data_IF_239531486579
#
_entry.id   IF_239531486579
#
_cell.length_a   1.000
_cell.length_b   1.000
_cell.length_c   1.000
_cell.angle_alpha   90.00
_cell.angle_beta   90.00
_cell.angle_gamma   90.00
#
_symmetry.space_group_name_H-M   'P 1'
#
loop_
_entity.id
_entity.type
_entity.pdbx_description
1 polymer ?
#
# COMPACT_ATOMS: atom_id res chain seq x y z
N UNK A 1 -16.79 -15.83 -7.09
CA UNK A 1 -16.47 -16.89 -7.52
C UNK A 1 -15.44 -17.10 -8.66
N UNK A 2 -13.95 -17.48 -8.41
CA UNK A 2 -13.20 -17.12 -9.59
C UNK A 2 -12.96 -18.83 -10.54
N UNK A 3 -14.18 -20.16 -10.06
CA UNK A 3 -13.92 -21.17 -10.22
C UNK A 3 -14.01 -21.44 -11.77
N UNK A 4 -14.61 -20.71 -12.61
CA UNK A 4 -15.25 -21.21 -14.21
C UNK A 4 -13.94 -20.24 -15.19
N UNK A 5 -13.20 -19.68 -14.89
CA UNK A 5 -12.09 -18.45 -15.55
C UNK A 5 -10.65 -19.71 -15.97
N UNK A 6 -10.54 -19.36 -16.94
CA UNK A 6 -8.92 -19.86 -17.50
C UNK A 6 -8.53 -18.76 -16.98
N UNK A 7 -7.21 -19.55 -15.92
CA UNK A 7 -6.27 -18.34 -15.45
C UNK A 7 -4.72 -18.34 -15.21
N UNK A 8 -3.81 -17.94 -15.73
CA UNK A 8 -2.75 -17.76 -14.95
C UNK A 8 -2.82 -18.05 -13.78
N UNK A 9 -1.86 -19.39 -13.06
CA UNK A 9 -1.37 -19.81 -11.66
C UNK A 9 0.22 -19.27 -11.41
N UNK A 10 0.72 -18.60 -10.52
CA UNK A 10 2.42 -18.19 -10.31
C UNK A 10 2.68 -18.69 -9.12
N UNK A 11 3.43 -18.57 -8.21
CA UNK A 11 3.62 -18.71 -6.94
C UNK A 11 4.25 -17.20 -6.62
N UNK A 12 3.72 -16.64 -5.80
CA UNK A 12 3.81 -15.37 -5.30
C UNK A 12 4.62 -15.23 -4.54
N UNK A 13 5.79 -13.65 -4.01
CA UNK A 13 5.95 -13.72 -2.89
C UNK A 13 7.46 -13.85 -2.98
N UNK A 14 8.49 -12.70 -2.11
CA UNK A 14 10.16 -12.79 -2.17
C UNK A 14 10.86 -14.17 -1.39
N UNK A 15 10.82 -14.02 0.12
CA UNK A 15 11.25 -14.88 1.24
C UNK A 15 9.82 -15.39 1.04
N UNK A 16 8.80 -15.43 1.40
CA UNK A 16 7.73 -16.36 1.49
C UNK A 16 7.26 -17.33 1.05
N UNK A 17 7.77 -17.52 -0.29
CA UNK A 17 7.64 -18.57 -1.71
C UNK A 17 8.53 -20.07 -0.98
N UNK A 18 9.65 -19.49 0.21
CA UNK A 18 10.24 -20.78 0.94
C UNK A 18 9.45 -21.29 2.12
N UNK A 19 8.31 -20.95 1.69
CA UNK A 19 7.14 -21.18 3.53
C UNK A 19 6.48 -22.83 2.73
N UNK A 20 5.87 -23.73 3.42
CA UNK A 20 5.13 -24.79 2.77
C UNK A 20 3.97 -24.09 2.20
N UNK A 21 3.06 -23.13 2.87
CA UNK A 21 1.97 -22.53 2.26
C UNK A 21 2.37 -21.51 1.49
N UNK A 22 2.29 -22.04 0.07
CA UNK A 22 2.01 -20.98 -0.76
C UNK A 22 1.56 -20.08 -1.13
N UNK A 23 1.67 -18.54 -1.13
CA UNK A 23 0.94 -17.19 -2.01
C UNK A 23 0.90 -17.58 -3.56
N UNK A 24 -0.39 -17.05 -3.94
CA UNK A 24 -0.23 -16.91 -5.26
C UNK A 24 -0.46 -15.87 -6.48
N UNK A 25 -0.16 -15.57 -7.45
CA UNK A 25 -0.54 -14.59 -8.29
C UNK A 25 -1.28 -15.35 -9.43
N UNK A 26 -2.55 -14.42 -9.75
CA UNK A 26 -3.28 -14.64 -10.91
C UNK A 26 -3.34 -14.02 -11.58
N UNK A 27 -3.28 -14.68 -12.74
CA UNK A 27 -3.17 -13.49 -14.14
C UNK A 27 -4.16 -13.73 -15.17
N UNK A 28 -5.13 -12.75 -15.71
CA UNK A 28 -6.01 -13.11 -16.24
C UNK A 28 -5.07 -12.89 -18.18
N UNK A 29 -6.23 -12.61 -19.27
CA UNK A 29 -5.73 -12.24 -20.55
C UNK A 29 -4.77 -13.71 -21.22
N UNK A 30 -4.44 -13.12 -22.42
CA UNK A 30 -3.65 -14.73 -23.23
C UNK A 30 -2.71 -15.23 -22.59
N UNK A 31 -2.39 -16.65 -22.38
CA UNK A 31 -3.02 -17.48 -23.20
C UNK A 31 -4.21 -17.86 -23.23
N UNK A 32 -4.99 -17.16 -21.82
CA UNK A 32 -6.30 -18.30 -21.24
C UNK A 32 -7.63 -18.13 -22.07
N UNK A 33 -7.26 -16.81 -22.82
CA UNK A 33 -8.32 -16.82 -24.22
C UNK A 33 -9.57 -15.26 -23.73
N UNK A 34 -9.52 -14.83 -25.28
CA UNK A 34 -10.63 -13.86 -25.06
C UNK A 34 -11.76 -13.45 -23.97
N UNK A 35 -12.03 -14.43 -23.49
CA UNK A 35 -13.44 -14.18 -22.62
C UNK A 35 -12.96 -14.25 -21.21
N UNK A 36 -11.54 -14.61 -20.89
CA UNK A 36 -10.70 -14.55 -19.86
C UNK A 36 -9.80 -12.76 -19.92
N UNK A 37 -9.58 -11.97 -20.30
CA UNK A 37 -8.96 -11.04 -20.65
C UNK A 37 -8.73 -10.36 -19.23
N UNK A 38 -9.69 -10.36 -18.04
CA UNK A 38 -10.42 -9.76 -16.98
C UNK A 38 -11.09 -10.82 -16.12
N UNK A 39 -10.57 -10.46 -14.69
CA UNK A 39 -11.15 -10.53 -13.82
C UNK A 39 -12.63 -9.67 -13.25
N UNK A 40 -13.44 -10.26 -13.51
CA UNK A 40 -14.70 -9.02 -13.30
C UNK A 40 -14.74 -9.49 -11.66
N UNK A 41 -14.50 -8.56 -10.53
CA UNK A 41 -14.71 -8.52 -9.51
C UNK A 41 -15.17 -7.44 -8.76
N UNK A 42 -17.05 -7.92 -8.03
CA UNK A 42 -17.30 -6.01 -7.48
C UNK A 42 -17.46 -6.87 -6.12
N UNK A 43 -16.29 -6.84 -5.82
CA UNK A 43 -15.73 -7.15 -4.15
C UNK A 43 -14.83 -6.22 -3.42
N UNK A 44 -13.95 -5.04 -4.38
CA UNK A 44 -13.02 -3.95 -3.38
C UNK A 44 -13.83 -2.84 -3.67
N UNK A 45 -14.92 -2.44 -2.97
CA UNK A 45 -15.71 -1.52 -2.68
C UNK A 45 -14.70 0.04 -2.99
N UNK A 46 -15.51 0.92 -3.76
CA UNK A 46 -14.91 2.22 -3.46
C UNK A 46 -15.80 2.66 -1.93
N UNK A 47 -14.94 3.77 -0.68
CA UNK A 47 -15.24 3.77 -0.48
C UNK A 47 -16.31 4.66 -0.50
N UNK A 48 -17.47 4.97 0.48
CA UNK A 48 -18.85 5.71 -0.18
C UNK A 48 -18.25 7.41 -0.18
N UNK A 49 -17.17 7.56 0.20
CA UNK A 49 -16.66 8.94 0.49
C UNK A 49 -15.52 9.07 -0.89
N UNK A 50 -14.76 8.00 -1.18
CA UNK A 50 -13.79 7.92 -2.50
C UNK A 50 -14.15 9.04 -3.47
N UNK A 51 -13.26 9.46 -3.62
CA UNK A 51 -13.42 10.51 -5.06
C UNK A 51 -13.09 9.76 -6.22
N UNK A 52 -12.70 8.90 -6.10
CA UNK A 52 -11.82 7.88 -7.18
C UNK A 52 -12.64 6.96 -7.97
N UNK A 53 -12.59 6.62 -9.00
CA UNK A 53 -13.79 5.50 -9.88
C UNK A 53 -13.53 4.27 -9.21
N UNK A 54 -14.83 3.76 -9.11
CA UNK A 54 -15.02 2.31 -9.27
C UNK A 54 -14.09 1.30 -10.09
N UNK A 55 -13.59 0.41 -9.53
CA UNK A 55 -12.43 -0.50 -10.40
C UNK A 55 -13.35 -1.78 -10.16
N UNK A 56 -14.08 -2.13 -11.48
CA UNK A 56 -14.29 -3.64 -11.28
C UNK A 56 -13.55 -4.57 -11.86
N UNK A 57 -12.43 -4.25 -12.81
CA UNK A 57 -11.85 -5.20 -13.67
C UNK A 57 -10.72 -5.24 -13.17
N UNK A 58 -9.65 -6.60 -13.37
CA UNK A 58 -8.34 -6.50 -12.64
C UNK A 58 -8.21 -7.66 -13.91
N UNK A 59 -6.60 -7.49 -14.36
CA UNK A 59 -5.76 -8.23 -14.86
C UNK A 59 -4.90 -9.20 -14.06
N UNK A 60 -4.60 -8.65 -13.03
CA UNK A 60 -3.70 -9.35 -11.66
C UNK A 60 -4.17 -9.04 -10.62
N UNK A 61 -4.28 -10.44 -9.94
CA UNK A 61 -4.87 -10.62 -8.30
C UNK A 61 -3.62 -11.37 -7.84
N UNK A 62 -3.66 -10.58 -6.35
CA UNK A 62 -2.70 -12.59 -5.46
C UNK A 62 -3.33 -12.56 -4.37
N UNK A 63 -3.70 -14.15 -4.10
CA UNK A 63 -3.96 -14.49 -3.20
C UNK A 63 -2.46 -14.88 -1.74
N UNK A 64 -2.44 -13.96 -1.09
CA UNK A 64 -1.66 -14.12 0.03
C UNK A 64 -1.90 -14.74 0.86
N UNK A 65 -1.32 -15.62 1.42
CA UNK A 65 -0.72 -17.06 2.47
C UNK A 65 0.12 -16.17 3.57
N UNK A 66 -0.66 -16.12 4.18
CA UNK A 66 0.19 -16.46 5.65
C UNK A 66 0.63 -17.29 6.90
N UNK A 67 1.37 -17.60 5.94
CA UNK A 67 1.98 -19.12 6.65
C UNK A 67 2.20 -19.26 8.23
N UNK A 68 2.07 -19.96 8.84
CA UNK A 68 1.96 -20.67 10.37
C UNK A 68 1.69 -20.08 11.56
N UNK A 69 0.69 -18.78 11.58
CA UNK A 69 0.27 -18.16 12.34
C UNK A 69 -1.43 -17.18 11.92
N UNK A 70 -2.31 -18.01 12.44
CA UNK A 70 -3.37 -17.77 12.03
C UNK A 70 -3.73 -16.51 12.75
N UNK A 71 -3.55 -15.69 12.77
CA UNK A 71 -3.42 -14.53 13.56
C UNK A 71 -3.27 -12.82 12.42
N UNK A 72 -2.60 -13.10 11.04
CA UNK A 72 -2.70 -11.80 10.62
C UNK A 72 -3.56 -11.30 9.42
N UNK A 73 -4.43 -10.82 9.66
CA UNK A 73 -5.44 -9.88 8.79
C UNK A 73 -4.80 -8.09 8.87
N UNK A 74 -3.48 -8.35 9.37
CA UNK A 74 -3.04 -6.93 9.13
C UNK A 74 -3.50 -6.27 7.84
N UNK A 75 -2.75 -6.74 7.35
CA UNK A 75 -3.34 -5.79 5.50
C UNK A 75 -4.67 -5.46 5.68
N UNK A 76 -5.47 -6.71 6.06
CA UNK A 76 -6.99 -6.00 5.86
C UNK A 76 -7.50 -4.87 6.83
N UNK A 77 -6.67 -4.91 7.96
CA UNK A 77 -6.78 -3.79 8.90
C UNK A 77 -6.14 -2.91 8.59
N UNK A 78 -5.29 -2.60 7.69
CA UNK A 78 -4.29 -1.46 6.95
C UNK A 78 -5.26 -0.93 5.91
N UNK A 79 -5.98 -1.70 5.50
CA UNK A 79 -6.14 -1.38 3.95
C UNK A 79 -7.77 -0.37 4.06
N UNK A 80 -8.32 -0.89 5.40
CA UNK A 80 -9.60 -0.34 5.96
C UNK A 80 -8.72 0.90 6.68
N UNK A 81 -7.83 0.99 7.05
CA UNK A 81 -7.30 2.18 8.05
C UNK A 81 -6.79 3.32 6.99
N UNK A 82 -6.23 2.81 5.99
CA UNK A 82 -5.76 3.44 4.55
C UNK A 82 -6.97 4.39 3.62
N UNK A 83 -8.39 3.44 3.81
CA UNK A 83 -9.19 3.98 3.24
C UNK A 83 -10.19 4.96 4.32
N UNK A 84 -10.19 5.05 5.23
CA UNK A 84 -10.46 5.58 6.08
C UNK A 84 -10.14 6.90 6.39
N UNK A 85 -8.09 6.77 6.43
CA UNK A 85 -7.28 7.99 5.93
C UNK A 85 -7.68 8.41 4.63
N UNK A 86 -8.32 8.54 3.96
CA UNK A 86 -8.51 8.81 2.62
C UNK A 86 -6.84 8.58 1.57
N UNK A 87 -6.40 7.54 1.74
CA UNK A 87 -4.66 6.85 0.99
C UNK A 87 -5.55 6.69 -0.39
N UNK A 88 -5.38 7.85 -1.54
CA UNK A 88 -5.20 7.41 -2.49
C UNK A 88 -5.00 6.17 -3.33
N UNK A 89 -4.07 5.94 -2.73
CA UNK A 89 -3.30 4.29 -3.84
C UNK A 89 -3.01 3.64 -2.29
N UNK A 90 -3.61 2.61 -2.57
CA UNK A 90 -3.22 1.41 -0.81
C UNK A 90 -3.41 0.25 -1.37
N UNK A 91 -2.99 -1.03 -1.36
CA UNK A 91 -3.17 -2.16 -1.11
C UNK A 91 -4.73 -2.34 -0.78
N UNK A 92 -5.74 -2.64 -1.04
CA UNK A 92 -6.93 -3.27 -0.77
C UNK A 92 -7.35 -4.53 -0.56
N UNK A 93 -6.57 -5.35 0.37
CA UNK A 93 -6.69 -6.78 0.38
C UNK A 93 -8.66 -7.10 0.89
N UNK A 94 -8.93 -8.11 0.76
CA UNK A 94 -10.40 -9.00 0.82
C UNK A 94 -10.22 -10.34 1.65
N UNK A 95 -10.76 -10.55 2.46
CA UNK A 95 -10.03 -11.83 2.99
C UNK A 95 -10.92 -12.73 2.23
N UNK A 96 -10.63 -13.80 1.91
CA UNK A 96 -10.58 -14.76 1.31
C UNK A 96 -10.63 -16.28 1.37
N UNK A 97 -10.73 -17.36 0.79
CA UNK A 97 -10.82 -18.89 1.07
C UNK A 97 -10.25 -19.75 -0.19
N UNK A 98 -9.21 -20.39 -0.34
CA UNK A 98 -8.60 -21.26 -1.39
C UNK A 98 -9.19 -22.67 -1.21
N UNK A 99 -9.30 -23.01 -2.28
CA UNK A 99 -9.36 -24.30 -2.61
C UNK A 99 -8.44 -24.72 -3.87
N UNK A 100 -8.07 -25.95 -3.34
CA UNK A 100 -6.49 -26.10 -4.47
C UNK A 100 -7.14 -27.56 -4.52
N UNK A 101 -7.30 -27.89 -5.82
CA UNK A 101 -8.18 -29.01 -6.50
C UNK A 101 -8.99 -29.58 -5.24
N UNK A 102 -10.32 -28.99 -5.05
CA UNK A 102 -11.26 -29.57 -4.22
C UNK A 102 -11.17 -29.32 -3.05
N UNK A 103 -10.17 -29.17 -2.21
CA UNK A 103 -9.82 -29.39 -1.32
C UNK A 103 -9.36 -27.88 -0.54
N UNK A 104 -9.51 -27.92 0.87
CA UNK A 104 -9.07 -26.43 1.61
C UNK A 104 -7.22 -26.04 1.87
N UNK A 105 -7.16 -25.22 1.15
CA UNK A 105 -5.70 -24.99 0.94
C UNK A 105 -5.36 -23.64 2.27
N UNK A 106 -5.72 -22.60 1.92
CA UNK A 106 -5.50 -21.57 2.83
C UNK A 106 -6.51 -20.71 2.99
N UNK A 107 -6.82 -19.62 3.98
CA UNK A 107 -7.10 -18.38 4.37
C UNK A 107 -6.48 -17.70 3.78
N UNK A 108 -6.90 -16.61 2.91
CA UNK A 108 -5.80 -15.99 2.20
C UNK A 108 -6.65 -14.31 2.07
N UNK A 109 -5.37 -13.28 1.94
CA UNK A 109 -5.79 -12.29 1.56
C UNK A 109 -5.66 -11.90 0.01
N UNK A 110 -6.68 -11.49 -0.52
CA UNK A 110 -6.92 -11.25 -1.87
C UNK A 110 -6.78 -9.96 -2.27
N UNK A 111 -5.72 -9.28 -2.57
CA UNK A 111 -5.82 -8.25 -3.53
C UNK A 111 -5.50 -7.92 -4.75
N UNK A 112 -5.98 -6.93 -5.03
CA UNK A 112 -5.43 -6.36 -6.84
C UNK A 112 -4.07 -6.01 -6.71
N UNK A 113 -2.64 -6.08 -7.73
CA UNK A 113 -1.81 -6.11 -8.01
C UNK A 113 -1.95 -4.21 -8.07
N UNK A 114 -1.02 -3.59 -7.62
CA UNK A 114 -0.76 -2.39 -8.14
C UNK A 114 -0.33 -1.86 -9.22
N UNK A 115 -1.58 -2.32 -10.17
CA UNK A 115 -0.60 -2.28 -11.76
C UNK A 115 -1.22 -0.75 -12.25
N UNK A 116 -0.43 -0.97 -13.28
CA UNK A 116 -0.76 0.30 -14.36
C UNK A 116 -2.12 0.26 -14.54
N UNK A 117 -2.91 -0.94 -15.06
CA UNK A 117 -3.95 -0.50 -15.42
C UNK A 117 -4.75 -0.51 -14.38
N UNK A 118 -4.85 -1.00 -13.18
CA UNK A 118 -5.60 -0.22 -11.33
C UNK A 118 -4.94 1.31 -11.36
N UNK A 119 -4.07 2.01 -11.66
CA UNK A 119 -3.50 3.33 -12.17
C UNK A 119 -4.58 3.82 -12.36
N UNK A 120 -4.33 3.72 -13.57
CA UNK A 120 -5.08 4.26 -14.64
C UNK A 120 -6.69 4.42 -14.66
N UNK A 121 -7.23 3.14 -14.13
CA UNK A 121 -9.04 3.27 -13.83
C UNK A 121 -9.14 4.28 -12.29
N UNK A 122 -8.43 3.80 -11.45
CA UNK A 122 -8.38 4.53 -9.96
C UNK A 122 -8.29 5.98 -10.71
N UNK A 123 -7.42 6.46 -11.15
CA UNK A 123 -7.28 8.01 -11.30
C UNK A 123 -7.01 8.56 -12.20
N UNK A 124 -8.10 7.97 -13.12
CA UNK A 124 -8.97 8.31 -14.53
C UNK A 124 -7.49 9.18 -15.25
N UNK A 125 -6.52 7.86 -15.44
CA UNK A 125 -5.67 8.25 -16.72
C UNK A 125 -5.45 7.43 -18.24
N UNK A 126 -5.68 8.22 -19.25
CA UNK A 126 -5.89 8.15 -20.39
C UNK A 126 -5.13 6.70 -20.46
N UNK A 127 -3.63 6.44 -20.82
CA UNK A 127 -3.05 5.15 -21.15
C UNK A 127 -2.21 5.50 -20.40
N UNK A 128 -2.25 3.78 -19.77
CA UNK A 128 -1.24 3.06 -19.06
C UNK A 128 -0.12 3.03 -19.38
N UNK A 129 0.38 3.07 -20.67
CA UNK A 129 2.14 3.31 -21.24
C UNK A 129 2.60 4.62 -20.87
N UNK A 130 1.52 6.09 -20.31
CA UNK A 130 2.62 7.26 -19.61
C UNK A 130 2.55 6.70 -17.86
N UNK A 131 2.49 5.76 -17.43
CA UNK A 131 2.10 5.21 -16.01
C UNK A 131 3.75 4.71 -15.95
N UNK A 132 4.23 5.93 -15.15
CA UNK A 132 5.98 5.34 -14.60
C UNK A 132 5.77 5.26 -13.19
N UNK A 133 6.31 4.04 -12.80
CA UNK A 133 6.38 3.66 -11.31
C UNK A 133 7.56 2.94 -10.91
N UNK A 134 8.17 3.03 -9.70
CA UNK A 134 9.36 2.25 -9.30
C UNK A 134 9.00 2.03 -7.86
N UNK A 135 9.47 1.08 -7.11
CA UNK A 135 9.88 0.11 -5.90
C UNK A 135 11.11 0.23 -5.23
N UNK A 136 10.89 -0.34 -4.01
CA UNK A 136 12.43 -0.33 -3.21
C UNK A 136 12.02 0.90 -1.67
N UNK A 137 13.85 0.99 -1.41
CA UNK A 137 14.07 1.99 -0.53
C UNK A 137 13.31 3.18 -0.85
N UNK A 138 13.51 3.96 -0.66
CA UNK A 138 12.72 5.41 -0.94
C UNK A 138 14.05 6.34 -1.41
N UNK A 139 15.48 6.18 -0.95
CA UNK A 139 16.59 6.56 -2.19
C UNK A 139 16.66 6.03 -3.28
N UNK A 140 16.37 4.58 -3.24
CA UNK A 140 16.57 3.81 -4.56
C UNK A 140 15.16 4.32 -5.13
N UNK A 141 14.10 4.16 -4.89
CA UNK A 141 13.15 5.03 -5.70
C UNK A 141 13.45 6.13 -6.46
N UNK A 142 14.18 7.58 -5.28
CA UNK A 142 13.59 8.69 -5.90
C UNK A 142 15.11 8.87 -7.12
N UNK A 143 16.44 8.10 -6.91
CA UNK A 143 17.26 7.83 -7.79
C UNK A 143 16.95 7.48 -9.22
N UNK A 144 16.00 6.10 -8.73
CA UNK A 144 15.18 5.68 -10.46
C UNK A 144 14.25 6.68 -11.09
N UNK A 145 13.67 7.52 -10.19
CA UNK A 145 13.01 8.30 -10.85
C UNK A 145 13.85 10.08 -10.92
N UNK A 146 15.04 9.82 -10.83
CA UNK A 146 15.77 11.27 -11.19
C UNK A 146 15.50 12.60 -10.04
N UNK A 147 14.60 12.88 -8.82
CA UNK A 147 14.29 13.43 -8.15
C UNK A 147 15.54 13.74 -7.32
N UNK A 148 16.10 12.55 -6.78
CA UNK A 148 17.26 12.85 -5.70
C UNK A 148 17.70 14.28 -5.13
N UNK A 149 18.06 14.94 -6.10
CA UNK A 149 18.30 16.27 -5.97
C UNK A 149 17.49 17.67 -5.33
N UNK A 150 15.90 17.22 -6.08
CA UNK A 150 14.80 18.07 -5.61
C UNK A 150 14.56 17.79 -4.33
N UNK A 151 14.80 16.57 -3.71
CA UNK A 151 14.47 16.02 -2.51
C UNK A 151 15.38 16.36 -1.29
N UNK A 152 16.50 16.61 -1.87
CA UNK A 152 17.65 16.56 -1.03
C UNK A 152 18.19 18.01 -1.05
N UNK A 153 17.57 19.36 -2.29
CA UNK A 153 17.81 20.71 -2.01
C UNK A 153 17.82 21.30 -0.18
N UNK A 154 17.47 22.55 -0.05
CA UNK A 154 17.38 23.14 1.37
C UNK A 154 16.00 23.52 0.98
N UNK A 155 15.22 22.54 2.15
CA UNK A 155 14.28 22.58 2.01
C UNK A 155 13.61 24.64 2.85
N UNK A 156 14.71 25.04 3.55
CA UNK A 156 14.26 26.47 4.13
C UNK A 156 14.29 27.24 3.03
N UNK A 157 14.68 27.09 1.74
CA UNK A 157 14.18 28.50 0.40
C UNK A 157 13.43 27.88 -0.31
N UNK A 158 12.49 29.01 -0.65
CA UNK A 158 10.91 28.75 -1.23
C UNK A 158 11.07 28.46 -2.31
N UNK A 159 12.05 28.59 -3.12
CA UNK A 159 12.57 28.36 -4.35
C UNK A 159 12.47 26.83 -4.65
N UNK A 160 13.64 25.92 -3.67
CA UNK A 160 13.54 24.94 -3.30
C UNK A 160 12.58 23.74 -3.05
N UNK A 161 11.48 24.87 -2.37
CA UNK A 161 9.91 24.18 -2.13
C UNK A 161 8.93 24.19 -3.34
N UNK A 162 9.10 25.34 -3.66
CA UNK A 162 8.16 25.46 -5.48
C UNK A 162 8.59 24.37 -6.82
N UNK A 163 9.81 24.13 -6.76
CA UNK A 163 10.20 22.92 -7.29
C UNK A 163 10.18 21.34 -7.01
N UNK A 164 9.79 21.20 -5.62
CA UNK A 164 9.68 20.16 -5.14
C UNK A 164 8.04 19.84 -4.85
N UNK A 165 6.98 20.82 -5.16
CA UNK A 165 5.71 20.92 -5.12
C UNK A 165 4.88 20.85 -6.89
N UNK A 166 6.36 21.47 -7.50
CA UNK A 166 6.01 20.97 -8.64
C UNK A 166 6.82 19.79 -9.50
N UNK A 167 6.99 18.67 -8.72
CA UNK A 167 7.19 17.23 -8.45
C UNK A 167 6.64 16.04 -7.96
N UNK A 168 6.48 16.32 -6.79
CA UNK A 168 5.29 15.72 -6.26
C UNK A 168 4.24 16.55 -5.13
N UNK A 169 2.97 15.61 -4.83
CA UNK A 169 2.32 16.04 -4.60
C UNK A 169 3.19 16.04 -2.94
N UNK A 170 3.02 16.96 -2.44
CA UNK A 170 3.43 16.73 -1.04
C UNK A 170 1.95 16.72 0.30
N UNK A 171 1.13 16.72 -0.50
CA UNK A 171 -0.38 16.40 0.94
C UNK A 171 -0.07 14.86 0.54
N UNK A 172 0.13 14.28 -0.52
CA UNK A 172 0.14 12.79 -0.41
C UNK A 172 0.80 12.15 -0.16
N UNK A 173 2.57 13.09 -0.10
CA UNK A 173 3.48 12.58 0.80
C UNK A 173 3.83 12.45 2.03
N UNK A 174 2.93 13.79 2.84
CA UNK A 174 3.16 13.61 4.22
C UNK A 174 2.13 13.13 5.15
N UNK A 175 1.05 12.66 3.73
CA UNK A 175 -0.59 11.68 4.57
C UNK A 175 0.21 10.17 4.53
N UNK A 176 1.55 10.05 3.22
CA UNK A 176 1.69 8.18 3.28
C UNK A 176 3.02 8.73 4.81
N UNK A 177 3.22 9.07 4.52
CA UNK A 177 4.57 9.86 5.61
C UNK A 177 3.38 9.35 7.39
N UNK A 178 2.35 10.01 7.35
CA UNK A 178 1.61 10.00 8.64
C UNK A 178 1.21 9.04 8.87
N UNK A 179 0.62 8.15 8.39
CA UNK A 179 0.33 6.72 8.11
C UNK A 179 1.15 5.62 8.45
N UNK A 180 2.33 5.39 7.78
CA UNK A 180 3.38 4.92 8.20
C UNK A 180 3.70 4.83 9.57
N UNK A 181 4.21 6.04 10.26
CA UNK A 181 4.51 6.54 11.81
C UNK A 181 3.37 5.94 12.39
N UNK A 182 2.14 6.35 11.92
CA UNK A 182 0.95 5.92 12.96
C UNK A 182 0.99 4.87 13.37
N UNK A 183 0.94 3.83 12.38
CA UNK A 183 0.87 2.22 11.93
C UNK A 183 2.42 1.69 12.46
N UNK A 184 3.74 2.73 12.83
CA UNK A 184 4.84 1.89 12.91
C UNK A 184 5.40 0.82 12.20
N UNK A 185 5.28 1.52 10.62
CA UNK A 185 5.65 0.08 9.72
C UNK A 185 7.21 -0.29 9.97
N UNK A 186 7.67 -0.96 10.40
CA UNK A 186 9.20 -1.00 10.26
C UNK A 186 9.69 -1.93 9.35
N UNK A 187 9.16 -2.06 8.29
CA UNK A 187 9.70 -2.83 6.86
C UNK A 187 10.02 -0.97 5.60
N UNK A 188 9.67 -0.03 6.35
CA UNK A 188 9.26 1.59 5.32
C UNK A 188 10.19 2.05 6.14
N UNK A 189 10.76 3.63 5.71
CA UNK A 189 11.23 3.88 4.16
C UNK A 189 11.89 3.15 3.71
N UNK A 190 12.61 1.94 4.36
CA UNK A 190 14.16 1.56 3.80
C UNK A 190 13.64 0.27 3.13
N UNK A 191 12.63 -0.15 2.79
CA UNK A 191 11.53 -0.99 1.96
C UNK A 191 10.24 -0.56 1.68
N UNK A 192 9.54 -0.94 0.83
CA UNK A 192 8.32 -0.59 0.71
C UNK A 192 7.65 0.64 0.20
N UNK A 193 8.47 1.25 -0.13
CA UNK A 193 8.51 2.40 -1.05
C UNK A 193 7.93 2.32 -2.66
N UNK A 194 7.13 2.85 -3.12
CA UNK A 194 6.33 2.86 -4.04
C UNK A 194 5.84 3.73 -4.56
N UNK A 195 6.79 4.40 -5.75
CA UNK A 195 6.61 6.03 -6.42
C UNK A 195 5.84 5.59 -7.66
N UNK A 196 4.68 6.53 -8.08
CA UNK A 196 4.35 6.81 -9.45
C UNK A 196 3.77 8.10 -10.05
N UNK A 197 4.01 8.51 -11.30
CA UNK A 197 3.32 9.75 -12.18
C UNK A 197 2.85 9.23 -13.39
N UNK A 198 2.21 9.96 -13.97
CA UNK A 198 2.53 10.46 -15.38
C UNK A 198 3.30 11.15 -16.37
N UNK A 199 3.22 10.81 -17.23
CA UNK A 199 4.61 11.54 -18.01
C UNK A 199 4.15 11.56 -20.03
N UNK A 200 2.44 11.74 -19.76
CA UNK A 200 1.79 12.43 -20.97
C UNK A 200 2.00 13.63 -20.91
N UNK A 201 0.65 13.91 -21.58
CA UNK A 201 0.33 15.24 -21.70
C UNK A 201 -0.31 15.88 -20.35
N UNK A 202 -0.19 17.15 -19.77
CA UNK A 202 -1.42 17.19 -18.86
C UNK A 202 -3.14 17.66 -19.58
N UNK A 203 -3.90 16.84 -18.84
CA UNK A 203 -5.65 16.98 -19.07
C UNK A 203 -5.77 18.09 -18.17
N UNK A 204 -6.59 19.08 -18.03
CA UNK A 204 -7.19 20.04 -17.00
C UNK A 204 -8.33 19.37 -16.33
N UNK A 205 -9.08 18.37 -17.24
CA UNK A 205 -10.34 17.15 -17.20
C UNK A 205 -9.77 16.05 -15.87
N UNK A 206 -8.51 15.93 -16.03
CA UNK A 206 -8.13 14.38 -15.21
C UNK A 206 -7.01 15.06 -14.47
N UNK A 207 -7.01 15.23 -13.27
CA UNK A 207 -6.15 15.98 -12.49
C UNK A 207 -4.63 15.53 -11.73
N UNK A 208 -4.89 14.04 -12.42
CA UNK A 208 -3.97 13.67 -11.91
C UNK A 208 -2.78 12.68 -12.82
N UNK A 209 -3.09 13.48 -14.01
CA UNK A 209 -2.30 14.05 -15.47
C UNK A 209 -1.57 15.03 -14.91
N UNK A 210 -0.87 15.64 -14.08
CA UNK A 210 -0.52 17.09 -13.45
C UNK A 210 0.87 16.81 -13.93
N UNK A 211 1.57 15.11 -13.67
CA UNK A 211 2.70 14.75 -13.93
C UNK A 211 3.58 14.35 -12.55
N UNK A 212 3.03 15.14 -11.39
CA UNK A 212 3.51 14.90 -9.40
C UNK A 212 3.76 13.67 -9.39
N UNK A 213 4.49 13.03 -9.00
CA UNK A 213 4.91 11.97 -7.51
C UNK A 213 3.58 11.85 -6.62
N UNK A 214 3.33 10.66 -6.79
CA UNK A 214 2.48 10.51 -5.47
C UNK A 214 2.98 8.59 -5.02
N UNK A 215 2.21 8.53 -4.08
CA UNK A 215 3.01 7.39 -3.25
C UNK A 215 1.86 6.28 -2.92
N UNK A 216 2.07 5.16 -2.62
CA UNK A 216 1.75 3.78 -2.51
C UNK A 216 1.69 3.35 -1.11
N UNK A 217 0.53 2.81 -0.36
CA UNK A 217 1.01 1.95 0.75
C UNK A 217 0.30 0.84 0.76
N UNK A 218 1.61 -0.19 0.99
CA UNK A 218 1.32 -1.43 0.44
C UNK A 218 2.77 -2.16 1.54
N UNK A 219 2.01 -3.64 1.35
CA UNK A 219 3.14 -4.64 2.36
C UNK A 219 3.34 -3.95 3.38
N UNK A 220 2.67 -3.35 4.02
CA UNK A 220 2.47 -3.01 5.67
C UNK A 220 2.35 -4.45 6.87
N UNK A 221 2.74 -5.37 6.40
CA UNK A 221 3.05 -7.16 7.06
C UNK A 221 3.56 -6.59 8.59
N UNK A 222 4.24 -5.69 8.35
CA UNK A 222 5.59 -5.29 9.53
C UNK A 222 4.97 -3.74 10.43
N UNK A 223 3.56 -3.61 10.65
CA UNK A 223 2.91 -2.65 11.10
C UNK A 223 2.67 -3.12 12.61
N UNK A 224 1.91 -1.86 13.24
CA UNK A 224 1.96 -2.27 14.23
C UNK A 224 3.07 -2.92 15.15
N UNK A 225 3.88 -2.96 15.22
CA UNK A 225 4.90 -4.29 15.90
C UNK A 225 4.93 -5.93 15.66
N UNK A 226 4.66 -6.01 14.43
CA UNK A 226 4.08 -7.72 13.85
C UNK A 226 4.71 -8.34 14.78
N UNK A 227 6.19 -8.37 14.73
CA UNK A 227 6.82 -9.39 15.54
C UNK A 227 8.03 -8.89 16.38
N UNK A 228 7.96 -8.78 17.53
CA UNK A 228 8.65 -7.96 18.13
C UNK A 228 9.40 -8.29 18.99
N UNK A 229 9.96 -9.86 19.09
CA UNK A 229 10.94 -10.60 18.79
C UNK A 229 11.89 -10.36 17.85
N UNK A 230 11.40 -10.23 16.63
CA UNK A 230 12.69 -10.25 15.59
C UNK A 230 13.04 -8.39 15.45
N UNK A 231 12.15 -7.79 15.94
CA UNK A 231 11.69 -6.36 15.53
C UNK A 231 12.07 -5.32 16.76
N UNK A 232 13.23 -5.28 17.58
CA UNK A 232 13.50 -4.86 18.61
C UNK A 232 12.68 -4.77 19.99
N UNK A 233 11.63 -5.66 20.21
CA UNK A 233 10.68 -5.27 21.23
C UNK A 233 9.69 -4.11 20.30
N UNK A 234 8.86 -4.00 21.28
CA UNK A 234 7.56 -2.71 21.59
C UNK A 234 8.02 -1.62 21.39
N UNK A 235 9.21 -1.40 21.81
CA UNK A 235 10.05 0.21 21.94
C UNK A 235 10.79 0.52 20.63
N UNK A 236 10.83 -0.01 19.63
CA UNK A 236 11.08 -0.03 17.85
C UNK A 236 10.21 1.78 18.07
N UNK A 237 10.75 2.92 17.34
CA UNK A 237 10.24 3.97 17.53
C UNK A 237 10.40 4.57 16.14
N UNK A 238 9.73 4.34 15.38
CA UNK A 238 9.64 4.09 13.46
C UNK A 238 10.11 6.03 13.04
N UNK A 239 9.04 6.54 13.87
CA UNK A 239 9.30 8.09 14.14
C UNK A 239 10.94 8.58 14.05
N UNK A 240 11.50 8.17 15.27
CA UNK A 240 12.56 8.63 16.15
C UNK A 240 13.87 8.05 14.58
N UNK A 241 13.89 7.03 14.58
CA UNK A 241 14.64 5.87 13.22
C UNK A 241 14.97 7.17 12.15
N UNK A 242 13.63 7.50 11.47
CA UNK A 242 13.25 8.42 11.18
C UNK A 242 13.88 9.71 10.78
N UNK A 243 13.96 10.34 11.95
CA UNK A 243 14.08 11.77 12.07
C UNK A 243 15.93 11.85 12.24
N UNK A 244 16.05 10.65 12.73
CA UNK A 244 17.32 10.45 13.18
C UNK A 244 18.43 10.42 11.97
N UNK A 245 17.48 9.71 11.31
CA UNK A 245 18.43 8.93 9.92
C UNK A 245 19.27 7.81 10.19
N UNK A 246 18.54 6.72 11.19
CA UNK A 246 19.54 5.42 11.41
C UNK A 246 18.73 4.41 11.25
N UNK A 247 19.26 3.21 11.28
CA UNK A 247 18.56 2.12 11.13
C UNK A 247 17.50 2.15 9.92
N UNK A 248 16.04 1.41 9.86
CA UNK A 248 15.16 1.26 8.54
C UNK A 248 14.68 2.95 7.95
N UNK A 249 15.23 4.35 8.83
CA UNK A 249 15.21 5.91 8.63
C UNK A 249 16.43 5.80 7.30
N UNK A 250 16.74 5.02 7.71
CA UNK A 250 18.65 5.97 6.88
C UNK A 250 17.98 5.70 5.70
N UNK A 251 19.14 6.91 5.14
CA UNK A 251 18.98 7.83 3.55
C UNK A 251 17.67 7.94 3.27
N UNK A 252 16.33 8.71 4.15
CA UNK A 252 15.21 9.22 4.39
C UNK A 252 15.37 10.66 3.78
N UNK A 253 14.71 11.03 2.91
CA UNK A 253 14.50 12.55 2.56
C UNK A 253 13.50 13.40 3.50
N UNK A 254 12.71 12.72 4.53
CA UNK A 254 11.85 13.55 5.38
C UNK A 254 12.39 14.25 6.55
N UNK A 255 13.56 13.82 7.09
CA UNK A 255 14.22 15.03 8.11
C UNK A 255 14.64 16.46 7.36
N UNK A 256 15.08 16.05 6.05
CA UNK A 256 14.92 17.54 5.67
C UNK A 256 14.05 18.18 5.08
N UNK A 257 13.06 17.71 4.70
CA UNK A 257 11.69 17.83 4.73
C UNK A 257 10.98 18.76 5.52
N UNK A 258 11.07 18.02 6.97
CA UNK A 258 10.82 18.52 8.37
C UNK A 258 11.74 20.19 8.71
N UNK A 259 12.61 20.45 8.06
CA UNK A 259 13.11 21.73 8.36
C UNK A 259 12.17 22.86 7.40
N UNK A 260 11.22 22.58 6.69
CA UNK A 260 10.61 24.00 6.33
C UNK A 260 9.70 23.75 7.22
N UNK A 261 8.87 24.67 7.85
CA UNK A 261 7.78 25.02 8.86
C UNK A 261 6.79 25.23 8.16
N UNK A 262 6.74 25.37 6.67
CA UNK A 262 4.94 25.12 5.88
C UNK A 262 4.75 23.93 5.82
N UNK A 263 5.73 23.01 5.98
CA UNK A 263 5.72 20.82 5.75
C UNK A 263 5.57 20.81 7.32
N UNK A 264 6.33 20.76 8.17
CA UNK A 264 5.92 20.59 9.56
C UNK A 264 4.74 21.16 10.36
N UNK A 265 4.43 22.08 9.49
CA UNK A 265 3.14 22.64 10.18
C UNK A 265 1.76 21.68 9.53
N UNK A 266 2.26 21.25 8.11
CA UNK A 266 1.14 20.77 7.75
C UNK A 266 1.47 18.84 8.03
N UNK A 267 2.50 18.27 8.24
CA UNK A 267 2.46 17.56 8.88
C UNK A 267 1.84 17.05 10.45
N UNK A 268 1.97 17.93 11.45
CA UNK A 268 1.27 18.00 12.48
C UNK A 268 -0.37 18.16 12.56
N UNK A 269 -0.77 18.53 11.27
CA UNK A 269 -2.12 18.99 10.78
C UNK A 269 -2.55 17.71 10.26
N UNK A 270 -1.72 17.36 9.66
CA UNK A 270 -2.50 15.95 8.99
C UNK A 270 -2.32 14.70 10.15
N UNK A 271 -1.06 14.44 11.32
CA UNK A 271 -1.03 13.79 12.09
C UNK A 271 -2.59 13.64 12.96
N UNK A 272 -2.46 15.02 13.42
CA UNK A 272 -3.59 15.45 14.12
C UNK A 272 -4.86 15.20 13.61
N UNK A 273 -5.19 15.02 12.86
CA UNK A 273 -6.50 15.46 12.04
C UNK A 273 -6.93 13.43 11.69
N UNK A 274 -5.59 12.74 11.69
CA UNK A 274 -5.64 11.53 11.91
C UNK A 274 -5.85 10.80 12.77
N UNK A 275 -5.30 11.45 13.89
CA UNK A 275 -5.59 10.73 15.53
C UNK A 275 -6.98 11.27 15.79
N UNK A 276 -7.85 12.29 15.45
CA UNK A 276 -8.87 12.55 16.05
C UNK A 276 -10.13 11.55 14.92
N UNK A 277 -9.62 11.15 14.01
CA UNK A 277 -10.28 10.41 13.01
C UNK A 277 -10.06 8.66 12.69
N UNK A 278 -9.47 8.32 11.95
CA UNK A 278 -9.36 7.33 11.60
C UNK A 278 -8.54 6.04 12.77
N UNK A 279 -7.46 6.91 13.31
CA UNK A 279 -6.61 6.60 14.46
C UNK A 279 -6.62 6.95 15.73
N UNK A 280 -7.86 7.25 15.68
CA UNK A 280 -8.72 7.44 17.44
C UNK A 280 -8.56 6.37 18.03
N UNK A 281 -7.54 5.94 19.25
CA UNK A 281 -7.05 4.98 19.76
C UNK A 281 -8.21 4.08 19.83
N UNK A 282 -9.53 4.16 20.29
CA UNK A 282 -10.21 2.92 20.63
C UNK A 282 -11.29 2.30 19.47
N UNK A 283 -11.22 3.22 18.68
CA UNK A 283 -11.69 2.72 16.99
C UNK A 283 -10.70 1.50 16.52
N UNK A 284 -9.42 1.80 16.55
CA UNK A 284 -8.14 1.10 16.41
C UNK A 284 -7.90 -0.19 16.86
N UNK A 285 -8.65 -0.22 18.45
CA UNK A 285 -8.42 -0.95 19.03
C UNK A 285 -10.05 -2.23 18.66
N UNK A 286 -10.67 -1.24 18.55
CA UNK A 286 -12.15 -2.19 18.50
C UNK A 286 -11.95 -2.87 16.92
N UNK A 287 -11.22 -2.32 15.57
CA UNK A 287 -10.69 -2.76 14.71
C UNK A 287 -9.83 -4.09 14.45
N UNK A 288 -9.16 -3.88 15.27
CA UNK A 288 -8.20 -5.04 15.76
C UNK A 288 -8.96 -6.18 16.40
N UNK A 289 -9.76 -5.75 17.43
CA UNK A 289 -10.56 -6.81 17.92
C UNK A 289 -11.19 -8.07 17.74
N UNK A 290 -12.47 -7.03 16.52
CA UNK A 290 -12.89 -7.56 15.54
C UNK A 290 -12.48 -8.28 14.58
N UNK A 291 -11.47 -7.89 14.11
CA UNK A 291 -10.78 -8.39 12.92
C UNK A 291 -10.01 -9.77 13.44
N UNK A 292 -9.59 -9.78 14.74
CA UNK A 292 -9.43 -10.94 15.21
C UNK A 292 -9.92 -12.21 15.49
N UNK A 293 -11.51 -11.60 16.04
CA UNK A 293 -12.45 -12.17 16.20
C UNK A 293 -12.94 -13.16 15.21
N UNK A 294 -13.45 -12.36 13.90
CA UNK A 294 -13.28 -12.89 12.42
C UNK A 294 -12.13 -14.04 12.01
N UNK A 295 -11.16 -14.06 12.70
CA UNK A 295 -10.39 -14.89 12.23
C UNK A 295 -9.99 -15.68 12.72
N UNK A 296 -10.39 -16.23 14.44
CA UNK A 296 -10.53 -16.78 15.41
C UNK A 296 -11.79 -18.04 14.39
N UNK A 297 -13.07 -17.53 14.30
CA UNK A 297 -14.03 -18.12 13.80
C UNK A 297 -13.66 -19.19 12.35
N UNK A 298 -13.31 -17.96 11.32
CA UNK A 298 -12.78 -18.95 10.04
C UNK A 298 -12.16 -20.06 10.48
N UNK A 299 -11.07 -19.41 11.04
CA UNK A 299 -9.87 -20.88 12.03
C UNK A 299 -10.54 -22.20 12.22
N UNK A 300 -11.61 -21.88 13.21
CA UNK A 300 -12.15 -22.95 13.90
C UNK A 300 -12.87 -23.48 12.92
N UNK A 301 -13.74 -23.27 11.61
CA UNK A 301 -14.05 -23.38 10.17
C UNK A 301 -13.67 -24.48 9.46
N UNK A 302 -12.35 -24.22 8.78
CA UNK A 302 -11.61 -24.48 7.93
C UNK A 302 -9.90 -25.67 8.19
N UNK A 303 -9.68 -25.03 9.35
CA UNK A 303 -8.63 -25.74 10.35
C UNK A 303 -8.86 -26.89 11.15
N UNK A 304 -10.12 -27.64 10.77
CA UNK A 304 -9.94 -28.78 11.97
C UNK A 304 -9.23 -29.74 12.01
N UNK A 305 -8.65 -29.98 12.58
CA UNK A 305 -7.55 -31.15 13.46
C UNK A 305 -7.97 -32.56 12.16
#
# INVERSE_FOLDING_TARGET
>A
MLQDKNAGLSISGGMSRRLDQKSFNLSAGEPYGEENDHFYLDIFPDSKESEFAHVGSYTHLRLRARSQVPRTFRETLIGQLAEESNIRASAEPRKGIVFLNGSFYMLAELEPTFSDSLLAHRFDLPDTDHIKKKKGKESSVFRKLDVTDIFSADMTQKENRDVLEQTADMDDYLLEYAFNILTNNLDWPYNNVEAWHWTGDYDPQRPFTDGRLRFVIFDSDKAFNADPELEGGFGTDNLTNIMENIHIGRDSAFPNIMKAKTYSDKFFTILSDLMNTSFQTDHVVDLIRESYAQVQEDVKSYYTE
#
